data_IF_181923336650
#
_entry.id   IF_181923336650
#
_cell.length_a   1.000
_cell.length_b   1.000
_cell.length_c   1.000
_cell.angle_alpha   90.00
_cell.angle_beta   90.00
_cell.angle_gamma   90.00
#
_symmetry.space_group_name_H-M   'P 1'
#
loop_
_entity.id
_entity.type
_entity.pdbx_description
1 polymer ?
#
# COMPACT_ATOMS: atom_id res chain seq x y z
N UNK A 1 -17.78 23.85 -29.59
CA UNK A 1 -16.39 23.44 -29.82
C UNK A 1 -15.53 23.81 -29.29
N UNK A 2 -14.85 23.33 -28.64
CA UNK A 2 -14.21 23.23 -27.02
C UNK A 2 -12.59 22.88 -27.77
N UNK A 3 -11.90 23.79 -28.36
CA UNK A 3 -10.55 24.26 -28.85
C UNK A 3 -9.46 24.17 -27.82
N UNK A 4 -9.53 23.62 -26.97
CA UNK A 4 -8.20 23.89 -25.91
C UNK A 4 -7.05 22.81 -26.47
N UNK A 5 -6.19 23.28 -26.56
CA UNK A 5 -4.96 22.78 -27.21
C UNK A 5 -4.39 21.66 -25.86
N UNK A 6 -4.38 20.52 -26.75
CA UNK A 6 -3.93 19.17 -26.25
C UNK A 6 -2.84 18.99 -25.02
N UNK A 7 -1.81 20.21 -25.34
CA UNK A 7 -0.48 20.72 -24.37
C UNK A 7 -1.04 21.30 -23.28
N UNK A 8 -2.03 21.91 -23.22
CA UNK A 8 -3.01 23.00 -22.14
C UNK A 8 -3.33 21.70 -21.35
N UNK A 9 -4.12 21.09 -22.01
CA UNK A 9 -4.98 20.07 -20.78
C UNK A 9 -3.96 19.06 -20.17
N UNK A 10 -2.39 18.54 -20.62
CA UNK A 10 -1.50 17.93 -20.15
C UNK A 10 -0.87 18.58 -19.09
N UNK A 11 -1.00 20.29 -19.16
CA UNK A 11 0.09 21.02 -18.20
C UNK A 11 -0.89 20.53 -16.91
N UNK A 12 -2.42 20.83 -17.01
CA UNK A 12 -3.24 21.12 -15.72
C UNK A 12 -3.12 20.05 -15.23
N UNK A 13 -3.49 18.71 -15.35
CA UNK A 13 -2.94 17.36 -15.51
C UNK A 13 -2.14 16.85 -14.45
N UNK A 14 -0.71 17.82 -14.86
CA UNK A 14 0.03 17.73 -14.22
C UNK A 14 0.82 18.69 -13.15
N UNK A 15 0.03 19.88 -13.49
CA UNK A 15 0.12 20.71 -12.23
C UNK A 15 -0.85 20.48 -10.82
N UNK A 16 -1.73 19.65 -11.20
CA UNK A 16 -3.25 19.24 -10.34
C UNK A 16 -2.44 17.97 -9.82
N UNK A 17 -1.44 16.84 -10.01
CA UNK A 17 -1.15 15.81 -9.72
C UNK A 17 0.24 15.90 -8.82
N UNK A 18 0.97 17.29 -9.05
CA UNK A 18 2.12 17.83 -8.69
C UNK A 18 1.72 18.39 -7.40
N UNK A 19 -0.01 18.81 -7.23
CA UNK A 19 -0.53 19.93 -5.98
C UNK A 19 -0.84 18.30 -5.39
N UNK A 20 -1.40 17.55 -5.30
CA UNK A 20 -2.02 16.40 -4.51
C UNK A 20 -0.39 15.77 -3.80
N UNK A 21 0.88 15.04 -4.78
CA UNK A 21 1.82 14.76 -4.13
C UNK A 21 2.33 15.80 -3.14
N UNK A 22 2.24 17.03 -3.18
CA UNK A 22 2.67 17.95 -2.79
C UNK A 22 1.92 18.17 -1.07
N UNK A 23 0.45 18.05 -1.46
CA UNK A 23 -0.18 17.85 -0.36
C UNK A 23 -0.31 16.92 0.33
N UNK A 24 0.07 15.93 0.10
CA UNK A 24 0.26 14.37 0.74
C UNK A 24 1.49 14.43 1.27
N UNK A 25 2.91 14.66 1.36
CA UNK A 25 3.67 14.84 1.76
C UNK A 25 4.03 16.20 2.88
N UNK A 26 3.16 17.09 2.47
CA UNK A 26 3.42 17.88 3.27
C UNK A 26 1.81 18.13 4.60
N UNK A 27 1.45 17.02 5.04
CA UNK A 27 0.45 16.84 5.53
C UNK A 27 1.17 16.78 6.92
N UNK A 28 0.83 18.29 8.17
CA UNK A 28 1.92 18.69 8.73
C UNK A 28 1.12 17.57 10.82
N UNK A 29 1.94 16.72 11.38
CA UNK A 29 1.68 16.48 12.20
C UNK A 29 0.48 16.69 13.01
N UNK A 30 -0.27 15.83 13.55
CA UNK A 30 -1.64 16.36 13.83
C UNK A 30 -2.61 16.30 12.99
N UNK A 31 -2.55 16.36 12.30
CA UNK A 31 -3.46 15.89 10.35
C UNK A 31 -4.83 15.50 10.74
N UNK A 32 -5.60 15.64 10.37
CA UNK A 32 -6.48 14.34 10.24
C UNK A 32 -7.07 14.15 9.01
N UNK A 33 -7.35 12.36 8.70
CA UNK A 33 -8.04 11.83 8.02
C UNK A 33 -9.17 11.12 8.37
N UNK A 34 -9.93 11.40 8.26
CA UNK A 34 -11.36 10.94 8.48
C UNK A 34 -11.54 11.17 10.17
N UNK A 35 -11.73 9.93 11.09
CA UNK A 35 -11.20 9.99 12.57
C UNK A 35 -9.98 9.65 12.78
N UNK A 36 -9.06 9.89 12.47
CA UNK A 36 -7.51 9.27 12.83
C UNK A 36 -7.14 11.15 12.51
N UNK A 37 -6.00 11.04 13.71
CA UNK A 37 -5.11 12.00 13.92
C UNK A 37 -3.87 11.36 13.36
N UNK A 38 -3.07 11.75 12.50
CA UNK A 38 -1.95 11.96 12.17
C UNK A 38 -0.45 12.26 13.28
N UNK A 39 0.13 11.16 13.58
CA UNK A 39 1.54 11.26 13.37
C UNK A 39 2.61 11.06 12.96
N UNK A 40 4.11 10.77 13.18
CA UNK A 40 4.94 10.52 12.35
C UNK A 40 4.63 9.89 11.02
N UNK A 41 5.52 9.82 9.67
CA UNK A 41 6.09 9.49 8.53
C UNK A 41 6.66 8.13 9.07
N UNK A 42 5.96 6.54 8.78
CA UNK A 42 6.13 5.55 8.80
C UNK A 42 7.03 4.98 7.58
N UNK A 43 6.55 5.84 6.31
CA UNK A 43 7.22 5.34 5.04
C UNK A 43 7.05 5.79 4.21
N UNK A 44 7.37 6.43 3.21
CA UNK A 44 6.98 6.97 2.12
C UNK A 44 7.49 6.41 0.72
N UNK A 45 6.68 6.34 -0.80
CA UNK A 45 7.07 5.52 -1.92
C UNK A 45 6.52 6.61 -2.70
N UNK A 46 6.51 6.41 -3.96
CA UNK A 46 6.05 7.42 -5.48
C UNK A 46 4.78 7.22 -5.11
N UNK A 47 3.66 6.25 -4.60
CA UNK A 47 2.48 5.75 -4.74
C UNK A 47 1.52 6.27 -3.54
N UNK A 48 2.50 6.56 -2.51
CA UNK A 48 1.74 6.64 -1.32
C UNK A 48 1.96 7.25 0.31
N UNK A 49 1.97 7.59 0.91
CA UNK A 49 2.92 7.74 2.33
C UNK A 49 2.01 7.29 3.43
N UNK A 50 2.75 6.55 4.26
CA UNK A 50 2.16 5.73 5.36
C UNK A 50 2.74 6.31 6.66
N UNK A 51 1.72 7.06 7.48
CA UNK A 51 1.49 7.32 8.78
C UNK A 51 1.10 6.50 10.01
N UNK A 52 2.06 6.35 10.90
CA UNK A 52 1.49 6.19 12.58
C UNK A 52 0.15 7.37 12.49
N UNK A 53 -0.84 6.69 12.74
CA UNK A 53 -2.22 7.46 13.37
C UNK A 53 -2.96 6.75 14.73
N UNK A 54 -3.27 7.44 15.22
CA UNK A 54 -4.54 7.62 16.42
C UNK A 54 -5.84 7.48 16.28
N UNK A 55 -6.86 6.67 16.51
CA UNK A 55 -8.30 7.27 16.66
C UNK A 55 -8.63 6.84 18.25
N UNK A 56 -9.35 7.75 18.67
CA UNK A 56 -10.13 7.36 19.86
C UNK A 56 -11.34 7.15 19.66
N UNK A 57 -12.00 5.80 20.17
CA UNK A 57 -13.04 5.06 20.25
C UNK A 57 -13.79 4.95 21.43
N UNK A 58 -14.87 5.55 21.85
CA UNK A 58 -15.12 5.47 23.13
C UNK A 58 -14.43 5.70 24.47
N UNK A 59 -13.47 6.58 24.30
CA UNK A 59 -12.40 6.71 25.74
C UNK A 59 -11.13 6.12 25.18
N UNK A 60 -10.93 5.30 24.13
CA UNK A 60 -10.05 4.01 23.95
C UNK A 60 -9.03 4.55 22.66
N UNK A 61 -7.94 4.98 23.17
CA UNK A 61 -7.12 5.31 21.92
C UNK A 61 -6.26 3.94 20.87
N UNK A 62 -6.38 3.82 19.45
CA UNK A 62 -6.13 3.07 18.87
C UNK A 62 -5.06 3.34 17.92
N UNK A 63 -3.95 2.94 18.47
CA UNK A 63 -3.03 3.14 17.44
C UNK A 63 -3.27 2.49 16.00
N UNK A 64 -2.28 3.11 15.20
CA UNK A 64 -2.60 2.43 13.58
C UNK A 64 -1.73 3.01 12.60
N UNK A 65 -1.13 1.93 11.41
CA UNK A 65 -0.61 2.77 10.22
C UNK A 65 -1.74 2.88 9.23
N UNK A 66 -1.62 4.41 8.98
CA UNK A 66 -2.56 4.95 7.64
C UNK A 66 -2.00 5.15 6.43
N UNK A 67 -2.30 4.19 5.45
CA UNK A 67 -1.65 4.52 4.00
C UNK A 67 -2.07 5.50 3.33
N UNK A 68 -1.65 6.71 2.66
CA UNK A 68 -2.62 7.53 2.02
C UNK A 68 -1.75 7.44 0.55
N UNK A 69 -3.00 7.04 -0.26
CA UNK A 69 -2.58 6.80 -1.61
C UNK A 69 -2.17 8.78 -2.28
N UNK A 70 -1.45 8.70 -2.72
CA UNK A 70 -0.83 10.23 -3.42
C UNK A 70 -1.75 10.44 -4.84
N UNK A 71 -2.30 9.28 -5.04
CA UNK A 71 -3.56 9.87 -6.40
C UNK A 71 -4.98 9.82 -5.95
N UNK A 72 -6.04 10.71 -5.79
CA UNK A 72 -7.00 10.72 -5.79
C UNK A 72 -7.91 9.33 -6.55
N UNK A 73 -9.14 8.98 -5.91
CA UNK A 73 -9.68 8.28 -7.22
C UNK A 73 -11.04 8.91 -7.82
N UNK A 74 -10.94 9.72 -8.93
CA UNK A 74 -11.77 11.03 -9.47
C UNK A 74 -13.09 10.73 -10.55
N UNK A 75 -12.56 9.15 -10.75
CA UNK A 75 -13.67 8.87 -11.29
C UNK A 75 -14.50 7.39 -10.66
N UNK A 76 -16.26 7.30 -10.90
CA UNK A 76 -16.87 6.23 -10.53
C UNK A 76 -16.20 5.09 -10.32
N UNK A 77 -15.23 4.35 -10.93
CA UNK A 77 -15.18 3.29 -12.12
C UNK A 77 -13.77 2.75 -10.75
N UNK A 78 -12.84 3.78 -10.68
CA UNK A 78 -11.73 3.61 -9.46
C UNK A 78 -12.10 3.45 -8.17
N UNK A 79 -13.58 4.43 -7.61
CA UNK A 79 -14.02 4.24 -6.24
C UNK A 79 -14.74 2.72 -6.22
N UNK A 80 -15.02 2.34 -7.25
CA UNK A 80 -15.81 0.93 -6.65
C UNK A 80 -14.92 0.08 -7.16
N UNK A 81 -13.66 -0.17 -7.83
CA UNK A 81 -12.70 -1.00 -7.54
C UNK A 81 -12.10 -1.07 -6.40
N UNK A 82 -11.43 0.45 -6.28
CA UNK A 82 -10.61 0.30 -4.72
C UNK A 82 -11.73 -0.33 -3.73
N UNK A 83 -13.22 0.17 -4.04
CA UNK A 83 -13.93 -0.57 -2.56
C UNK A 83 -14.13 -2.29 -2.73
N UNK A 84 -13.91 -2.58 -4.06
CA UNK A 84 -13.75 -4.28 -4.08
C UNK A 84 -12.62 -4.79 -3.51
N UNK A 85 -11.53 -4.23 -3.78
CA UNK A 85 -10.31 -4.91 -3.09
C UNK A 85 -10.25 -4.24 -1.79
N UNK A 86 -10.73 -3.07 -1.23
CA UNK A 86 -10.73 -2.90 0.10
C UNK A 86 -11.83 -4.34 1.21
N UNK A 87 -12.67 -4.68 0.24
CA UNK A 87 -13.23 -5.72 0.69
C UNK A 87 -12.55 -6.94 0.79
N UNK A 88 -11.98 -7.66 -0.42
CA UNK A 88 -11.40 -8.48 -0.86
C UNK A 88 -10.26 -8.67 0.67
N UNK A 89 -9.35 -7.85 0.70
CA UNK A 89 -8.45 -7.74 1.76
C UNK A 89 -8.78 -7.39 3.10
N UNK A 90 -10.20 -6.98 3.62
CA UNK A 90 -10.60 -7.25 4.83
C UNK A 90 -11.22 -8.39 4.97
N UNK A 91 -11.31 -9.57 4.19
CA UNK A 91 -11.30 -10.88 4.72
C UNK A 91 -10.15 -11.54 4.81
N UNK A 92 -8.87 -10.98 4.58
CA UNK A 92 -7.96 -12.01 4.79
C UNK A 92 -7.85 -11.72 6.55
N UNK A 93 -7.81 -12.77 7.23
CA UNK A 93 -7.27 -13.32 8.56
C UNK A 93 -6.58 -13.98 8.68
N UNK A 94 -5.36 -13.92 8.74
CA UNK A 94 -3.66 -14.42 9.05
C UNK A 94 -2.46 -13.86 9.52
N UNK A 95 -2.55 -14.45 10.31
CA UNK A 95 -1.13 -13.77 11.92
C UNK A 95 0.05 -13.39 11.07
N UNK A 96 0.49 -14.04 9.76
CA UNK A 96 1.91 -13.64 9.22
C UNK A 96 0.88 -12.26 8.00
N UNK A 97 -0.44 -11.66 8.39
CA UNK A 97 -0.37 -10.85 7.31
C UNK A 97 -1.00 -9.44 8.39
N UNK A 98 -0.69 -8.03 8.06
CA UNK A 98 -1.14 -7.14 8.17
C UNK A 98 -2.65 -6.62 8.53
N UNK A 99 -3.62 -6.50 9.11
CA UNK A 99 -4.61 -6.89 9.08
C UNK A 99 -5.28 -5.46 8.89
N UNK A 100 -6.23 -5.50 7.85
CA UNK A 100 -7.01 -4.00 7.28
C UNK A 100 -7.88 -3.80 7.87
N UNK A 101 -8.04 -2.81 9.17
CA UNK A 101 -8.66 -2.23 9.95
C UNK A 101 -10.12 -1.73 9.19
N UNK A 102 -9.24 -0.33 7.89
CA UNK A 102 -10.37 0.57 7.49
C UNK A 102 -9.95 0.96 6.65
N UNK A 103 -10.67 1.72 5.72
CA UNK A 103 -10.42 1.96 4.48
C UNK A 103 -11.51 3.23 3.81
N UNK A 104 -10.63 4.37 3.08
CA UNK A 104 -12.21 5.25 2.69
C UNK A 104 -11.24 6.60 1.79
N UNK A 105 -12.21 7.03 1.45
CA UNK A 105 -11.80 8.34 0.48
C UNK A 105 -11.85 10.03 1.11
N UNK A 106 -11.15 10.52 1.40
CA UNK A 106 -11.26 11.98 1.46
C UNK A 106 -12.57 12.61 1.31
N UNK A 107 -13.36 13.75 1.37
CA UNK A 107 -13.62 14.70 0.64
C UNK A 107 -12.55 15.60 -0.13
N UNK A 108 -11.39 15.11 -0.26
CA UNK A 108 -10.91 15.66 -1.54
C UNK A 108 -10.25 14.88 -2.08
N UNK A 109 -10.78 13.82 -2.52
CA UNK A 109 -10.82 12.56 -3.06
C UNK A 109 -9.32 11.64 -2.79
N UNK A 110 -9.04 11.80 -2.38
CA UNK A 110 -7.69 10.99 -1.84
C UNK A 110 -8.32 9.39 -0.97
N UNK A 111 -8.06 8.58 -1.86
CA UNK A 111 -8.06 6.98 -0.55
C UNK A 111 -6.77 6.69 0.60
N UNK A 112 -7.78 6.53 1.10
CA UNK A 112 -6.71 6.00 2.40
C UNK A 112 -6.82 4.71 2.98
N UNK A 113 -6.18 4.15 3.47
CA UNK A 113 -6.01 2.32 3.91
C UNK A 113 -5.40 2.61 5.23
N UNK A 114 -6.44 1.96 6.21
CA UNK A 114 -5.98 2.06 7.35
C UNK A 114 -5.47 0.24 8.35
N UNK A 115 -4.75 -0.22 8.74
CA UNK A 115 -3.81 -1.26 8.53
C UNK A 115 -3.57 -1.14 10.33
N UNK A 116 -3.82 -2.60 10.87
CA UNK A 116 -2.53 -2.76 12.33
C UNK A 116 -1.38 -2.18 12.18
N UNK A 117 -1.07 -1.47 12.54
CA UNK A 117 0.53 -0.83 13.16
C UNK A 117 1.24 -2.04 13.86
N UNK A 118 2.55 -2.50 13.02
CA UNK A 118 3.51 -3.76 13.08
C UNK A 118 4.42 -2.82 13.68
N UNK A 119 4.95 -3.36 15.14
CA UNK A 119 6.04 -2.73 15.50
C UNK A 119 7.19 -4.30 15.14
N UNK A 120 7.96 -3.86 14.56
CA UNK A 120 9.13 -5.00 13.35
C UNK A 120 10.10 -4.00 12.72
N UNK A 121 11.34 -5.27 12.34
CA UNK A 121 12.40 -5.06 11.44
C UNK A 121 12.13 -5.20 9.99
N UNK A 122 13.04 -4.63 9.18
CA UNK A 122 12.51 -5.83 7.63
C UNK A 122 12.87 -6.86 7.80
N UNK A 123 12.41 -7.56 7.08
CA UNK A 123 12.80 -8.92 7.01
C UNK A 123 14.73 -9.50 6.76
N UNK A 124 14.96 -8.33 5.75
CA UNK A 124 16.60 -8.46 5.63
C UNK A 124 17.45 -7.96 6.53
N UNK A 125 17.06 -6.68 7.23
CA UNK A 125 17.50 -6.42 7.91
C UNK A 125 17.33 -6.97 9.24
N UNK A 126 16.45 -7.68 9.91
CA UNK A 126 16.17 -8.41 10.82
C UNK A 126 17.78 -8.84 10.94
N UNK A 127 17.43 -10.32 9.47
CA UNK A 127 18.54 -11.59 9.42
C UNK A 127 20.14 -10.50 9.53
N UNK A 128 20.33 -9.51 8.96
CA UNK A 128 21.62 -9.13 9.05
C UNK A 128 22.21 -8.82 10.57
N UNK A 129 21.02 -7.98 11.27
CA UNK A 129 21.73 -7.65 12.79
C UNK A 129 21.24 -8.09 13.82
N UNK A 130 20.49 -9.72 13.68
CA UNK A 130 20.81 -11.11 14.76
C UNK A 130 21.76 -12.15 13.81
N UNK A 131 22.70 -11.78 12.60
CA UNK A 131 23.10 -12.37 12.25
C UNK A 131 22.66 -13.97 11.76
N UNK A 132 21.52 -14.11 11.31
CA UNK A 132 20.78 -15.53 11.49
C UNK A 132 21.70 -16.19 10.54
N UNK A 133 21.43 -17.20 11.21
CA UNK A 133 21.84 -18.51 10.20
C UNK A 133 21.09 -19.31 9.13
N UNK A 134 21.44 -20.01 7.88
CA UNK A 134 20.61 -20.07 7.02
C UNK A 134 19.56 -21.01 7.24
N UNK A 135 19.63 -21.46 8.09
CA UNK A 135 18.16 -22.40 8.74
C UNK A 135 17.46 -21.55 9.33
N UNK A 136 17.79 -20.44 10.07
CA UNK A 136 16.84 -19.58 10.52
C UNK A 136 16.40 -18.85 9.43
N UNK A 137 17.24 -18.30 8.81
CA UNK A 137 16.19 -17.72 7.76
C UNK A 137 15.24 -17.93 6.28
N UNK A 138 15.49 -19.67 6.28
CA UNK A 138 14.93 -20.47 5.63
C UNK A 138 13.18 -21.02 6.53
N UNK A 139 13.59 -20.74 7.78
CA UNK A 139 12.29 -20.52 8.87
C UNK A 139 11.29 -19.32 8.92
N UNK A 140 11.79 -18.09 8.38
CA UNK A 140 11.64 -17.22 8.18
C UNK A 140 10.89 -16.85 6.82
N UNK A 141 11.24 -17.02 5.90
CA UNK A 141 10.82 -17.57 4.58
C UNK A 141 9.80 -18.33 4.63
N UNK A 142 9.76 -19.24 5.25
CA UNK A 142 8.35 -20.31 5.40
C UNK A 142 7.42 -19.81 5.82
N UNK A 143 7.69 -18.92 6.69
CA UNK A 143 6.49 -18.31 7.41
C UNK A 143 6.17 -16.92 5.92
N UNK A 144 6.71 -16.60 5.30
CA UNK A 144 6.61 -15.36 4.29
C UNK A 144 5.38 -16.24 3.19
N UNK A 145 5.92 -17.70 2.82
CA UNK A 145 5.29 -18.46 2.21
C UNK A 145 3.81 -19.26 2.74
N UNK A 146 3.69 -19.18 3.76
CA UNK A 146 2.18 -19.35 4.46
C UNK A 146 1.52 -18.02 4.02
N UNK A 147 1.68 -16.64 4.43
CA UNK A 147 1.21 -15.98 4.52
C UNK A 147 0.93 -15.33 2.78
N UNK A 148 1.49 -15.24 1.97
CA UNK A 148 1.37 -15.78 0.92
C UNK A 148 -0.08 -16.70 0.27
N UNK A 149 0.90 -17.75 0.77
CA UNK A 149 -0.17 -18.97 0.36
C UNK A 149 -1.53 -18.44 0.73
N UNK A 150 -2.13 -18.58 1.79
CA UNK A 150 -3.07 -17.54 2.65
C UNK A 150 -4.05 -16.69 1.70
N UNK A 151 -3.39 -15.49 1.57
CA UNK A 151 -3.69 -14.98 0.41
C UNK A 151 -3.95 -15.17 -0.99
N UNK A 152 -3.31 -15.83 -1.39
CA UNK A 152 -3.79 -16.76 -2.86
C UNK A 152 -4.91 -17.85 -2.67
N UNK A 153 -5.37 -18.51 -1.82
CA UNK A 153 -6.20 -19.21 -0.96
C UNK A 153 -7.80 -17.97 -1.29
N UNK A 154 -7.37 -16.64 -1.23
CA UNK A 154 -8.60 -15.68 -1.44
C UNK A 154 -8.31 -15.15 -2.28
N UNK A 155 -7.48 -15.97 -3.18
CA UNK A 155 -7.67 -14.85 -5.00
C UNK A 155 -6.99 -13.41 -4.97
N UNK A 156 -6.12 -13.12 -3.75
CA UNK A 156 -5.65 -11.91 -3.57
C UNK A 156 -4.40 -12.18 -4.04
N UNK A 157 -3.66 -11.25 -5.12
CA UNK A 157 -2.45 -11.20 -5.11
C UNK A 157 -1.45 -10.19 -4.77
N UNK A 158 -0.78 -10.21 -4.47
CA UNK A 158 0.51 -9.16 -3.59
C UNK A 158 0.59 -8.17 -4.34
N UNK A 159 1.90 -8.22 -5.46
CA UNK A 159 1.98 -7.61 -6.43
C UNK A 159 3.33 -7.07 -6.43
N UNK A 160 3.64 -6.98 -5.29
CA UNK A 160 4.69 -6.14 -4.92
C UNK A 160 5.78 -6.63 -3.19
N UNK A 161 5.68 -7.97 -3.89
CA UNK A 161 6.37 -9.15 -2.75
C UNK A 161 8.16 -8.04 -2.87
N UNK A 162 8.49 -7.88 -1.41
CA UNK A 162 9.91 -7.36 -1.72
C UNK A 162 10.09 -8.03 0.04
N UNK A 163 11.53 -7.53 0.17
CA UNK A 163 11.91 -7.65 1.67
C UNK A 163 11.34 -6.87 2.60
N UNK A 164 11.38 -5.43 1.89
CA UNK A 164 10.81 -4.30 2.90
C UNK A 164 9.37 -4.27 3.01
N UNK A 165 8.85 -5.08 2.32
CA UNK A 165 6.91 -5.32 2.59
C UNK A 165 6.97 -6.51 3.33
N UNK A 166 7.85 -6.54 4.20
CA UNK A 166 7.82 -8.18 5.26
C UNK A 166 8.60 -7.70 6.52
N UNK A 167 7.99 -7.16 7.63
CA UNK A 167 8.83 -6.97 8.87
C UNK A 167 8.73 -8.41 9.56
N UNK A 168 9.63 -8.50 10.82
CA UNK A 168 9.77 -9.50 11.42
C UNK A 168 9.72 -8.99 12.82
N UNK A 169 8.43 -9.20 13.76
CA UNK A 169 8.19 -8.55 15.19
C UNK A 169 9.14 -9.07 15.88
N UNK A 170 9.27 -8.47 16.88
CA UNK A 170 9.97 -8.97 18.05
C UNK A 170 10.10 -10.38 18.91
N UNK A 171 8.92 -10.90 18.61
CA UNK A 171 8.76 -12.54 18.57
C UNK A 171 9.58 -13.25 17.65
N UNK A 172 9.71 -13.19 16.37
CA UNK A 172 10.25 -13.66 15.61
C UNK A 172 8.71 -14.07 14.69
N UNK A 173 7.96 -13.19 14.85
CA UNK A 173 6.33 -13.42 13.74
C UNK A 173 6.72 -12.38 12.62
N UNK A 174 6.87 -13.26 11.51
CA UNK A 174 6.52 -12.66 9.85
C UNK A 174 4.94 -11.34 9.78
N UNK A 175 5.53 -10.58 9.63
CA UNK A 175 3.75 -9.68 8.86
C UNK A 175 4.21 -9.28 7.47
N UNK A 176 3.56 -9.46 6.86
CA UNK A 176 3.70 -8.80 5.63
C UNK A 176 2.44 -7.86 5.52
N UNK A 177 3.12 -6.80 4.81
CA UNK A 177 2.81 -5.80 4.55
C UNK A 177 2.45 -5.19 3.03
N UNK A 178 1.46 -4.48 2.67
CA UNK A 178 1.17 -3.48 1.73
C UNK A 178 0.95 -4.33 0.61
N UNK A 179 -0.48 -5.48 0.47
CA UNK A 179 -1.22 -5.72 -1.03
C UNK A 179 -1.41 -4.57 -1.49
N UNK A 180 -0.81 -4.35 -2.75
CA UNK A 180 -0.90 -3.58 -3.94
C UNK A 180 -1.73 -3.09 -4.50
N UNK A 181 -3.04 -2.47 -3.62
CA UNK A 181 -3.90 -1.43 -3.87
C UNK A 181 -3.96 -0.48 -5.19
N UNK A 182 -2.91 0.06 -4.54
CA UNK A 182 -2.25 1.65 -4.72
C UNK A 182 -2.10 1.25 -6.26
N UNK A 183 -1.94 -0.13 -6.90
CA UNK A 183 -1.08 -0.49 -8.18
C UNK A 183 -2.37 -0.82 -9.24
N UNK A 184 -3.17 -1.73 -8.91
CA UNK A 184 -4.94 -1.67 -9.29
C UNK A 184 -5.52 -0.32 -9.64
N UNK A 185 -5.51 0.39 -9.02
CA UNK A 185 -6.20 1.96 -9.87
C UNK A 185 -5.13 2.50 -10.48
N UNK A 186 -4.55 1.98 -11.08
CA UNK A 186 -3.29 2.65 -12.32
C UNK A 186 -3.69 1.79 -13.43
N UNK A 187 -4.16 0.71 -13.72
CA UNK A 187 -4.40 -0.03 -14.61
C UNK A 187 -5.28 0.89 -15.32
N UNK A 188 -6.81 1.26 -15.29
CA UNK A 188 -7.74 1.73 -15.51
C UNK A 188 -7.55 2.76 -16.69
N UNK A 189 -6.42 3.90 -16.78
CA UNK A 189 -6.13 5.10 -17.42
C UNK A 189 -5.18 4.90 -18.53
N UNK A 190 -5.65 4.65 -20.04
CA UNK A 190 -5.02 4.10 -20.89
C UNK A 190 -4.02 5.57 -21.10
N UNK A 191 -4.00 6.45 -20.82
CA UNK A 191 -3.70 7.73 -21.04
C UNK A 191 -2.30 8.51 -20.07
N UNK A 192 -2.15 7.92 -19.25
CA UNK A 192 -1.32 8.41 -18.06
C UNK A 192 0.25 7.85 -18.45
N UNK A 193 1.01 9.07 -18.20
CA UNK A 193 2.70 8.61 -17.90
C UNK A 193 2.75 7.15 -17.15
N UNK A 194 3.10 6.05 -17.19
CA UNK A 194 3.12 4.88 -16.89
C UNK A 194 4.46 4.94 -15.76
N UNK A 195 4.26 5.90 -14.84
CA UNK A 195 4.94 5.30 -13.78
C UNK A 195 4.72 3.89 -12.83
N UNK A 196 5.99 3.27 -13.22
CA UNK A 196 6.05 1.52 -13.02
C UNK A 196 5.27 1.33 -11.45
N UNK A 197 4.32 0.54 -11.19
CA UNK A 197 3.58 0.41 -10.47
C UNK A 197 4.09 -0.86 -9.73
N UNK A 198 5.45 -1.30 -10.15
CA UNK A 198 6.48 -2.20 -8.85
C UNK A 198 7.74 -1.92 -8.82
N UNK A 199 8.36 -2.74 -8.31
CA UNK A 199 9.65 -2.51 -7.71
C UNK A 199 10.26 -3.37 -8.60
N UNK A 200 11.19 -2.28 -9.43
CA UNK A 200 11.82 -3.30 -11.06
C UNK A 200 13.05 -4.57 -10.77
N UNK A 201 13.35 -4.46 -9.55
CA UNK A 201 14.04 -5.62 -8.82
C UNK A 201 13.89 -6.57 -8.38
N UNK A 202 12.42 -6.62 -8.01
CA UNK A 202 11.63 -7.84 -7.84
C UNK A 202 10.24 -7.74 -8.89
N UNK A 203 10.14 -7.30 -9.72
CA UNK A 203 9.18 -7.02 -10.47
C UNK A 203 9.37 -8.78 -11.27
N UNK A 204 7.67 -9.43 -11.18
CA UNK A 204 8.26 -10.76 -12.25
C UNK A 204 8.08 -9.76 -13.40
N UNK A 205 8.40 -11.02 -14.78
CA UNK A 205 8.93 -10.67 -16.45
C UNK A 205 7.25 -9.90 -16.92
N UNK A 206 6.28 -10.65 -16.40
CA UNK A 206 4.66 -10.10 -16.97
C UNK A 206 4.49 -8.43 -16.36
N UNK A 207 4.86 -8.32 -14.91
CA UNK A 207 4.43 -6.76 -14.45
C UNK A 207 5.80 -6.17 -15.37
N UNK A 208 6.75 -6.32 -16.12
CA UNK A 208 7.01 -5.41 -16.45
C UNK A 208 6.74 -5.17 -17.99
N UNK A 209 6.15 -5.65 -18.69
CA UNK A 209 5.46 -6.31 -20.13
C UNK A 209 3.94 -5.65 -19.95
N UNK A 210 3.39 -5.62 -19.05
CA UNK A 210 1.72 -4.66 -18.63
C UNK A 210 1.41 -6.27 -19.11
N UNK A 211 1.96 -7.46 -18.89
CA UNK A 211 1.05 -8.89 -19.18
C UNK A 211 -0.22 -9.43 -17.92
N UNK A 212 -0.95 -10.32 -17.66
CA UNK A 212 -1.57 -10.88 -17.25
C UNK A 212 -0.87 -10.89 -15.37
N UNK A 213 -1.29 -10.66 -14.30
CA UNK A 213 -0.77 -11.06 -13.11
C UNK A 213 -1.81 -12.08 -12.69
N UNK A 214 -1.13 -13.01 -12.41
CA UNK A 214 -1.78 -13.88 -11.46
C UNK A 214 -1.15 -14.49 -10.25
N UNK A 215 -1.43 -15.40 -9.34
CA UNK A 215 -0.72 -15.92 -8.38
C UNK A 215 0.69 -16.55 -8.52
N UNK A 216 0.82 -16.79 -9.73
CA UNK A 216 2.23 -17.11 -10.10
C UNK A 216 3.35 -16.32 -10.35
N UNK A 217 3.03 -14.26 -10.51
CA UNK A 217 3.51 -13.67 -9.79
C UNK A 217 4.45 -13.07 -9.01
N UNK A 218 3.79 -13.25 -7.81
CA UNK A 218 4.36 -13.37 -6.33
C UNK A 218 5.17 -14.48 -5.98
#
# INVERSE_FOLDING_TARGET
ADDTPLAEKDASQVAELIGEINYASNLPPGSRIGPFKLAEVLGEGGSSIVFRATRTLEGVSQEVALKLLRHGLYSPDAQRQFRRERLALAQLDHPGIARLIEGGVTESGMAYIVLELIEGTPLTEHAREHRLEPRARLALFLQVCRAVEAAHRALIVHRDLKPSNVLVTRDGQVKLLDFGIAKLLHNDDETQTRLPAFTPSYAAPEQRVGGLVTTATD
#
